data_IF_362881201280
#
_entry.id   IF_362881201280
#
_cell.length_a   1.000
_cell.length_b   1.000
_cell.length_c   1.000
_cell.angle_alpha   90.00
_cell.angle_beta   90.00
_cell.angle_gamma   90.00
#
_symmetry.space_group_name_H-M   'P 1'
#
loop_
_entity.id
_entity.type
_entity.pdbx_description
1 polymer ?
#
# COMPACT_ATOMS: atom_id res chain seq x y z
N UNK A 1 -37.55 -47.17 8.45
CA UNK A 1 -38.37 -47.52 8.12
C UNK A 1 -39.68 -46.91 8.13
N UNK A 2 -40.49 -46.41 7.23
CA UNK A 2 -41.93 -45.85 6.90
C UNK A 2 -42.68 -46.75 6.85
N UNK A 3 -44.32 -46.30 6.94
CA UNK A 3 -45.39 -46.43 7.24
C UNK A 3 -46.56 -47.08 7.01
N UNK A 4 -47.67 -47.02 7.36
CA UNK A 4 -48.90 -47.36 7.25
C UNK A 4 -50.23 -46.94 8.24
N UNK A 5 -51.08 -46.30 7.69
CA UNK A 5 -51.83 -46.35 6.52
C UNK A 5 -53.15 -45.81 7.00
N UNK A 6 -54.15 -44.89 5.93
CA UNK A 6 -55.46 -43.89 6.22
C UNK A 6 -56.22 -44.93 5.59
N UNK A 7 -57.72 -45.40 6.04
CA UNK A 7 -58.43 -44.37 4.91
C UNK A 7 -59.74 -43.60 6.21
N UNK A 8 -59.91 -42.35 5.20
CA UNK A 8 -60.96 -41.64 3.99
C UNK A 8 -62.06 -42.87 3.75
N UNK A 9 -63.24 -42.30 3.76
CA UNK A 9 -64.32 -42.28 3.24
C UNK A 9 -65.01 -40.79 3.51
N UNK A 10 -65.01 -40.28 2.64
CA UNK A 10 -66.16 -39.94 1.31
C UNK A 10 -66.80 -39.07 1.21
N UNK A 11 -67.32 -37.72 1.30
CA UNK A 11 -68.04 -37.86 -0.61
C UNK A 11 -69.08 -37.74 -0.58
N UNK A 12 -69.51 -36.58 -0.28
CA UNK A 12 -70.39 -35.85 -1.66
C UNK A 12 -71.03 -34.46 -1.74
N UNK A 13 -70.68 -33.48 -2.67
CA UNK A 13 -71.40 -32.39 -3.46
C UNK A 13 -72.58 -31.68 -2.37
N UNK A 14 -72.18 -30.55 -2.69
CA UNK A 14 -72.17 -29.45 -3.64
C UNK A 14 -71.76 -27.89 -3.93
N UNK A 15 -70.83 -27.50 -4.37
CA UNK A 15 -70.52 -26.69 -5.15
C UNK A 15 -71.66 -25.66 -5.23
N UNK A 16 -72.18 -24.52 -5.35
CA UNK A 16 -72.58 -23.28 -6.03
C UNK A 16 -73.12 -22.76 -4.42
N UNK A 17 -72.39 -20.96 -4.73
CA UNK A 17 -72.81 -19.90 -4.34
C UNK A 17 -71.41 -18.79 -3.46
N UNK A 18 -71.04 -19.24 -4.98
CA UNK A 18 -70.04 -18.24 -5.60
C UNK A 18 -70.62 -17.04 -6.31
N UNK A 19 -71.57 -15.94 -6.79
CA UNK A 19 -71.41 -15.04 -7.02
C UNK A 19 -72.84 -13.92 -6.45
N UNK A 20 -72.27 -12.91 -5.98
CA UNK A 20 -73.07 -11.60 -5.17
C UNK A 20 -74.00 -11.90 -5.18
N UNK A 21 -74.96 -10.84 -4.49
CA UNK A 21 -74.82 -9.59 -4.65
C UNK A 21 -74.24 -8.49 -3.58
N UNK A 22 -72.75 -7.98 -4.26
CA UNK A 22 -72.76 -6.64 -3.62
C UNK A 22 -73.49 -5.46 -3.69
N UNK A 23 -74.59 -5.73 -3.59
CA UNK A 23 -76.18 -4.74 -2.94
C UNK A 23 -76.79 -4.89 -1.82
N UNK A 24 -75.96 -4.53 -0.73
CA UNK A 24 -76.45 -4.02 0.76
C UNK A 24 -75.40 -3.81 1.74
N UNK A 25 -74.69 -2.96 1.08
CA UNK A 25 -73.66 -1.90 1.82
C UNK A 25 -74.55 -1.24 2.57
N UNK A 26 -74.10 -0.68 4.00
CA UNK A 26 -74.54 0.77 4.44
C UNK A 26 -75.48 0.62 5.39
N UNK A 27 -75.60 0.18 6.67
CA UNK A 27 -75.47 0.83 7.76
C UNK A 27 -74.84 0.26 8.73
N UNK A 28 -73.85 0.77 9.36
CA UNK A 28 -72.86 0.86 10.13
C UNK A 28 -71.20 0.82 10.23
N UNK A 29 -71.06 1.96 9.56
CA UNK A 29 -69.68 2.87 9.68
C UNK A 29 -69.28 4.14 9.61
N UNK A 30 -68.70 4.69 10.74
CA UNK A 30 -68.75 6.19 10.73
C UNK A 30 -68.36 6.85 9.19
N UNK A 31 -69.14 8.00 8.70
CA UNK A 31 -68.49 8.77 7.66
C UNK A 31 -67.02 9.52 7.73
N UNK A 32 -65.82 8.98 8.03
CA UNK A 32 -64.67 9.11 8.04
C UNK A 32 -63.30 9.04 7.39
N UNK A 33 -63.97 7.50 7.38
CA UNK A 33 -62.42 6.78 6.47
C UNK A 33 -62.53 6.42 5.02
N UNK A 34 -63.57 6.92 4.32
CA UNK A 34 -63.65 6.22 2.83
C UNK A 34 -63.10 7.45 2.09
N UNK A 35 -62.06 8.53 2.40
CA UNK A 35 -61.20 9.36 1.29
C UNK A 35 -59.66 8.47 1.71
N UNK A 36 -59.54 7.45 1.94
CA UNK A 36 -57.63 7.57 2.35
C UNK A 36 -57.16 6.16 1.29
N UNK A 37 -58.57 5.86 0.44
CA UNK A 37 -57.78 4.38 -0.42
C UNK A 37 -57.75 4.98 -1.90
N UNK A 38 -58.33 6.33 -2.09
CA UNK A 38 -58.60 6.60 -3.65
C UNK A 38 -57.71 8.23 -4.06
N UNK A 39 -56.33 7.98 -3.39
CA UNK A 39 -55.36 9.32 -3.33
C UNK A 39 -54.49 7.99 -3.88
N UNK A 40 -53.82 8.45 -5.48
CA UNK A 40 -52.76 8.00 -6.14
C UNK A 40 -51.54 8.74 -6.05
N UNK A 41 -51.52 9.82 -5.14
CA UNK A 41 -50.70 10.81 -4.90
C UNK A 41 -50.29 10.56 -3.06
N UNK A 42 -48.85 9.30 -3.23
CA UNK A 42 -49.03 8.88 -1.90
C UNK A 42 -48.28 10.35 -1.36
N UNK A 43 -47.13 11.44 -2.47
CA UNK A 43 -46.42 12.42 -2.11
C UNK A 43 -47.25 13.57 -0.99
N UNK A 44 -48.42 13.60 -0.77
CA UNK A 44 -49.26 13.95 -0.13
C UNK A 44 -49.29 13.50 1.44
N UNK A 45 -49.37 12.44 1.60
CA UNK A 45 -49.53 11.57 2.96
C UNK A 45 -48.06 12.00 3.83
N UNK A 46 -47.18 12.19 3.47
CA UNK A 46 -45.30 12.74 4.48
C UNK A 46 -45.73 14.06 4.69
N UNK A 47 -46.69 14.76 3.70
CA UNK A 47 -46.90 16.29 3.86
C UNK A 47 -47.70 16.81 5.14
N UNK A 48 -48.86 15.75 5.74
CA UNK A 48 -49.45 16.00 6.86
C UNK A 48 -48.74 16.24 8.02
N UNK A 49 -47.66 15.49 8.22
CA UNK A 49 -47.08 15.64 9.72
C UNK A 49 -46.79 17.27 9.91
N UNK A 50 -47.39 17.79 9.93
CA UNK A 50 -47.32 19.37 11.11
C UNK A 50 -46.81 20.54 10.31
N UNK A 51 -47.58 21.25 9.56
CA UNK A 51 -47.24 22.94 9.94
C UNK A 51 -48.78 23.92 10.05
N UNK A 52 -48.98 24.49 11.08
CA UNK A 52 -49.43 25.19 10.90
C UNK A 52 -49.89 26.46 10.30
N UNK A 53 -51.62 26.56 9.86
CA UNK A 53 -51.49 27.53 8.25
C UNK A 53 -50.81 29.07 8.45
N UNK A 54 -51.26 29.46 9.88
CA UNK A 54 -50.79 30.87 10.15
C UNK A 54 -49.03 31.12 10.77
N UNK A 55 -48.22 30.08 10.36
CA UNK A 55 -47.07 30.49 10.71
C UNK A 55 -46.24 30.71 9.84
N UNK A 56 -45.81 32.57 9.08
CA UNK A 56 -45.70 33.29 8.19
C UNK A 56 -44.27 32.52 8.02
N UNK A 57 -43.79 31.19 7.31
CA UNK A 57 -42.41 30.22 6.23
C UNK A 57 -41.32 31.82 5.82
N UNK A 58 -40.32 32.06 7.32
CA UNK A 58 -38.89 32.67 6.45
C UNK A 58 -38.88 32.12 5.77
N UNK A 59 -38.84 32.13 4.40
CA UNK A 59 -38.26 31.55 3.05
C UNK A 59 -36.79 31.49 3.37
N UNK A 60 -35.82 31.41 4.32
CA UNK A 60 -34.55 31.11 4.43
C UNK A 60 -34.16 29.83 5.51
N UNK A 61 -33.71 28.92 4.29
CA UNK A 61 -33.48 27.93 4.41
C UNK A 61 -32.13 27.87 3.99
N UNK A 62 -31.26 28.23 5.30
CA UNK A 62 -29.63 29.14 5.15
C UNK A 62 -29.11 27.57 4.29
N UNK A 63 -28.77 27.53 2.98
CA UNK A 63 -27.50 26.68 2.90
C UNK A 63 -26.11 26.41 3.64
N UNK A 64 -26.48 27.18 4.66
CA UNK A 64 -25.44 27.27 5.76
C UNK A 64 -25.43 26.00 6.64
N UNK A 65 -26.90 25.18 6.67
CA UNK A 65 -27.38 23.87 7.49
C UNK A 65 -27.05 22.55 6.82
N UNK A 66 -26.58 22.74 5.45
CA UNK A 66 -27.01 21.13 5.05
C UNK A 66 -25.42 20.44 5.29
N UNK A 67 -25.82 19.18 5.64
CA UNK A 67 -24.19 18.04 6.16
C UNK A 67 -23.42 18.46 5.11
N UNK A 68 -21.84 18.61 5.36
CA UNK A 68 -21.02 19.07 4.69
C UNK A 68 -19.40 18.14 4.92
N UNK A 69 -18.96 18.01 4.49
CA UNK A 69 -17.03 17.76 4.73
C UNK A 69 -17.24 19.20 4.68
N UNK A 70 -15.40 18.86 5.93
CA UNK A 70 -15.53 20.40 5.98
C UNK A 70 -14.09 20.20 5.39
N UNK A 71 -13.39 19.50 5.17
CA UNK A 71 -12.08 19.18 4.55
C UNK A 71 -12.61 19.04 2.82
N UNK A 72 -12.48 20.23 2.16
CA UNK A 72 -12.95 20.27 0.35
C UNK A 72 -12.23 19.12 -0.49
N UNK A 73 -11.25 18.19 0.25
CA UNK A 73 -10.34 17.62 -0.65
C UNK A 73 -11.15 16.89 -0.93
N UNK A 74 -11.62 15.69 -2.39
CA UNK A 74 -12.47 14.85 -2.89
C UNK A 74 -11.53 13.54 -2.34
N UNK A 75 -10.47 13.49 -2.60
CA UNK A 75 -9.72 12.17 -1.83
C UNK A 75 -8.40 12.91 -0.76
N UNK A 76 -8.22 11.92 0.66
CA UNK A 76 -7.24 12.56 1.66
C UNK A 76 -6.13 11.09 1.55
N UNK A 77 -4.95 11.45 1.09
CA UNK A 77 -4.10 9.97 1.77
C UNK A 77 -3.40 10.04 3.35
N UNK A 78 -3.45 8.81 3.02
CA UNK A 78 -3.46 8.17 4.65
C UNK A 78 -2.69 6.56 4.68
N UNK A 79 -1.11 7.39 4.92
CA UNK A 79 -0.06 6.64 4.82
C UNK A 79 0.25 5.65 6.46
N UNK A 80 0.67 4.53 6.43
CA UNK A 80 0.77 3.75 7.25
C UNK A 80 1.49 2.23 7.22
N UNK A 81 2.57 2.11 7.96
CA UNK A 81 3.34 1.25 7.92
C UNK A 81 2.98 -0.24 8.27
N UNK A 82 2.93 -1.50 7.52
CA UNK A 82 2.72 -2.66 7.54
C UNK A 82 2.56 -3.04 9.41
N UNK A 83 1.51 -3.89 9.54
CA UNK A 83 1.13 -4.09 11.08
C UNK A 83 0.75 -2.53 11.83
N UNK A 84 1.47 -1.46 11.51
CA UNK A 84 0.37 -0.47 12.32
C UNK A 84 -0.75 -0.42 12.58
N UNK A 85 -1.22 0.76 12.93
CA UNK A 85 -2.64 1.18 13.15
C UNK A 85 -3.26 2.33 12.08
N UNK A 86 -4.26 2.54 11.03
CA UNK A 86 -4.82 3.42 10.38
C UNK A 86 -5.51 4.23 11.06
N UNK A 87 -5.61 5.35 11.04
CA UNK A 87 -7.03 5.95 11.45
C UNK A 87 -7.60 7.18 10.24
N UNK A 88 -8.81 6.47 9.61
CA UNK A 88 -8.90 7.61 8.31
C UNK A 88 -10.11 8.17 9.10
N UNK A 89 -10.03 9.46 9.10
CA UNK A 89 -10.38 10.66 9.70
C UNK A 89 -11.78 11.21 8.41
N UNK A 90 -12.96 11.02 8.93
CA UNK A 90 -13.96 11.68 8.05
C UNK A 90 -14.37 13.13 9.15
N UNK A 91 -14.68 14.16 8.77
CA UNK A 91 -15.04 15.25 9.40
C UNK A 91 -16.20 15.80 8.70
N UNK A 92 -17.45 16.30 9.70
CA UNK A 92 -18.79 15.90 8.80
C UNK A 92 -19.43 17.02 9.35
N UNK A 93 -19.82 18.42 9.37
CA UNK A 93 -20.63 19.82 10.16
C UNK A 93 -21.46 19.56 9.34
N UNK A 94 -22.58 20.02 10.34
CA UNK A 94 -24.19 20.19 9.72
C UNK A 94 -24.98 19.34 9.92
N UNK A 95 -24.29 17.83 10.63
CA UNK A 95 -25.15 16.92 11.33
C UNK A 95 -26.18 17.03 12.52
N UNK A 96 -25.82 18.00 13.49
CA UNK A 96 -26.16 18.00 14.98
C UNK A 96 -27.24 19.18 14.80
N UNK A 97 -27.28 19.74 13.86
CA UNK A 97 -28.40 20.93 13.73
C UNK A 97 -29.25 20.64 13.32
N UNK A 98 -29.53 20.16 11.93
CA UNK A 98 -30.82 19.30 10.86
C UNK A 98 -31.93 18.27 11.00
N UNK A 99 -31.54 17.65 12.47
CA UNK A 99 -32.30 16.27 12.80
C UNK A 99 -31.67 14.89 12.38
N UNK A 100 -30.56 15.43 11.84
CA UNK A 100 -29.67 14.43 10.93
C UNK A 100 -29.30 13.43 12.06
N UNK A 101 -29.74 11.74 11.80
CA UNK A 101 -29.22 11.37 13.13
C UNK A 101 -27.80 10.74 12.74
N UNK A 102 -26.81 10.39 13.48
CA UNK A 102 -25.56 9.83 13.34
C UNK A 102 -25.83 8.41 12.47
N UNK A 103 -26.59 7.60 12.71
CA UNK A 103 -26.97 6.80 11.69
C UNK A 103 -26.70 7.01 10.28
N UNK A 104 -26.30 8.06 9.72
CA UNK A 104 -26.71 8.90 8.81
C UNK A 104 -25.03 8.69 8.00
N UNK A 105 -24.36 8.29 8.34
CA UNK A 105 -22.24 8.37 8.65
C UNK A 105 -22.18 6.77 8.60
N UNK A 106 -21.62 6.25 6.96
CA UNK A 106 -21.35 4.91 6.70
C UNK A 106 -20.05 4.83 5.91
N UNK A 107 -19.04 4.01 6.77
CA UNK A 107 -17.64 3.47 6.09
C UNK A 107 -17.88 2.28 4.81
N UNK A 108 -17.53 2.88 3.72
CA UNK A 108 -17.56 1.67 2.60
C UNK A 108 -16.18 1.70 1.93
N UNK A 109 -16.15 0.02 1.99
CA UNK A 109 -14.57 -0.58 1.24
C UNK A 109 -14.45 -0.63 -0.02
N UNK A 110 -14.32 0.46 -1.23
CA UNK A 110 -14.51 0.56 -2.26
C UNK A 110 -13.70 -0.70 -3.22
N UNK A 111 -12.88 -1.12 -2.94
CA UNK A 111 -12.67 -2.25 -3.65
C UNK A 111 -13.81 -3.42 -4.01
N UNK A 112 -14.75 -3.74 -3.14
CA UNK A 112 -15.26 -4.80 -2.98
C UNK A 112 -17.08 -4.60 -2.91
N UNK A 113 -17.17 -2.77 -2.59
CA UNK A 113 -18.39 -2.26 -2.07
C UNK A 113 -18.70 -2.63 -0.43
N UNK A 114 -17.76 -3.04 0.31
CA UNK A 114 -17.87 -4.11 1.15
C UNK A 114 -18.70 -2.82 2.79
N UNK A 115 -19.38 -2.41 3.21
CA UNK A 115 -20.01 -1.90 4.48
C UNK A 115 -19.44 -2.27 5.58
N UNK A 116 -18.51 -1.60 6.28
CA UNK A 116 -17.46 -1.54 7.21
C UNK A 116 -18.47 -1.18 8.50
N UNK A 117 -19.32 -0.14 8.24
CA UNK A 117 -20.13 0.40 9.32
C UNK A 117 -21.23 0.96 8.70
N UNK A 118 -22.46 1.53 9.86
CA UNK A 118 -23.01 3.01 9.82
C UNK A 118 -23.40 3.33 11.35
N UNK A 119 -22.91 4.30 11.30
CA UNK A 119 -22.89 5.13 12.76
C UNK A 119 -22.13 4.51 13.43
N UNK A 120 -22.05 4.49 13.78
CA UNK A 120 -21.31 3.34 15.25
C UNK A 120 -21.37 1.90 15.84
N UNK A 121 -22.18 1.51 14.67
CA UNK A 121 -22.32 0.10 14.58
C UNK A 121 -21.20 -1.08 12.94
N UNK A 122 -20.84 -1.89 13.37
CA UNK A 122 -19.87 -2.30 12.84
C UNK A 122 -21.09 -3.83 11.75
N UNK A 123 -20.19 -3.83 10.56
CA UNK A 123 -20.92 -4.62 10.05
C UNK A 123 -19.78 -5.44 8.82
N UNK A 124 -18.65 -5.44 9.60
CA UNK A 124 -17.60 -6.32 9.17
C UNK A 124 -17.67 -7.52 10.26
N UNK A 125 -17.22 -8.80 9.84
CA UNK A 125 -16.80 -9.55 11.16
C UNK A 125 -14.96 -8.90 11.39
N UNK A 126 -14.71 -8.32 11.02
CA UNK A 126 -12.86 -8.25 11.39
C UNK A 126 -12.94 -7.33 12.45
N UNK A 127 -12.93 -8.13 13.57
CA UNK A 127 -12.19 -7.54 14.77
C UNK A 127 -11.10 -6.35 14.95
N UNK A 128 -10.38 -6.49 13.66
CA UNK A 128 -9.24 -5.25 13.57
C UNK A 128 -10.14 -3.91 13.48
N UNK A 129 -11.17 -3.83 12.85
CA UNK A 129 -12.12 -2.67 12.69
C UNK A 129 -12.91 -1.63 13.39
N UNK A 130 -12.68 -0.73 13.81
CA UNK A 130 -13.55 -0.05 14.86
C UNK A 130 -14.16 1.44 14.09
N UNK A 131 -15.07 2.09 14.99
CA UNK A 131 -15.15 3.58 15.26
C UNK A 131 -14.68 4.05 16.23
N UNK A 132 -14.18 4.74 15.87
CA UNK A 132 -13.96 6.32 16.88
C UNK A 132 -14.49 7.51 16.84
N UNK A 133 -15.59 7.50 17.62
CA UNK A 133 -16.09 8.80 17.35
C UNK A 133 -16.40 9.35 19.15
N UNK A 134 -16.37 10.44 19.35
CA UNK A 134 -16.71 11.09 20.93
C UNK A 134 -17.96 11.55 20.97
N UNK A 135 -18.77 11.73 21.79
CA UNK A 135 -20.06 12.22 21.92
C UNK A 135 -19.77 13.98 21.52
N UNK A 136 -20.86 14.41 20.45
CA UNK A 136 -20.70 16.04 20.48
C UNK A 136 -19.64 16.33 19.61
N UNK A 137 -18.87 15.21 19.03
CA UNK A 137 -17.79 15.48 18.15
C UNK A 137 -18.18 15.18 16.15
N UNK A 138 -18.13 16.37 15.49
CA UNK A 138 -17.69 16.39 14.39
C UNK A 138 -17.37 15.41 13.53
N UNK A 139 -16.34 14.61 14.18
CA UNK A 139 -15.09 13.63 13.85
C UNK A 139 -15.63 12.03 13.24
N UNK A 140 -15.94 11.42 13.01
CA UNK A 140 -15.86 9.77 12.58
C UNK A 140 -14.87 9.14 11.61
N UNK A 141 -14.18 8.51 12.95
CA UNK A 141 -12.80 7.77 12.59
C UNK A 141 -13.22 6.34 11.91
N UNK A 142 -12.63 5.73 10.78
CA UNK A 142 -12.37 4.38 10.65
C UNK A 142 -11.06 4.04 11.53
N UNK A 143 -11.05 2.93 12.63
CA UNK A 143 -9.47 2.73 13.16
C UNK A 143 -9.49 1.29 12.26
N UNK A 144 -8.00 1.01 11.62
CA UNK A 144 -7.92 -0.52 11.33
C UNK A 144 -6.87 -0.55 12.07
N UNK A 145 -6.60 -1.81 13.09
CA UNK A 145 -5.59 -2.37 14.18
C UNK A 145 -4.29 -3.35 12.96
N UNK A 146 -3.52 -3.66 13.45
CA UNK A 146 -2.35 -4.02 12.18
C UNK A 146 -2.85 -4.10 10.94
N UNK A 147 -2.62 -3.33 10.51
CA UNK A 147 -2.84 -3.27 8.57
C UNK A 147 -1.84 -4.07 8.41
N UNK A 148 -2.77 -4.61 7.55
CA UNK A 148 -1.86 -5.70 6.18
C UNK A 148 -1.86 -5.27 5.02
N UNK A 149 -0.99 -5.77 3.69
CA UNK A 149 -1.01 -5.19 2.58
C UNK A 149 -2.20 -5.48 1.84
N UNK A 150 -3.27 -6.04 2.17
CA UNK A 150 -4.57 -6.20 1.39
C UNK A 150 -5.56 -4.83 1.89
N UNK A 151 -5.26 -4.31 3.01
CA UNK A 151 -6.06 -3.27 3.55
C UNK A 151 -6.01 -2.30 2.72
N UNK A 152 -4.60 -2.19 1.70
CA UNK A 152 -4.42 -0.63 0.90
C UNK A 152 -5.26 -0.61 0.34
N UNK A 153 -5.74 0.86 -0.26
CA UNK A 153 -6.98 0.68 -1.19
C UNK A 153 -7.93 2.49 -0.89
N UNK A 154 -8.38 1.98 -1.53
CA UNK A 154 -9.68 3.32 -1.39
C UNK A 154 -10.66 3.00 -0.01
N UNK A 155 -11.19 3.54 0.88
CA UNK A 155 -12.69 3.68 1.53
C UNK A 155 -13.00 4.81 1.53
N UNK A 156 -14.68 5.16 1.54
CA UNK A 156 -15.79 6.12 1.53
C UNK A 156 -16.47 6.18 3.13
N UNK A 157 -16.16 7.44 3.13
CA UNK A 157 -17.16 8.38 4.29
C UNK A 157 -18.10 8.35 3.83
N UNK A 158 -19.32 8.23 3.89
CA UNK A 158 -20.74 8.24 2.77
C UNK A 158 -21.41 8.98 4.07
N UNK A 159 -22.21 10.05 3.47
CA UNK A 159 -23.22 11.09 4.42
C UNK A 159 -24.75 10.92 3.73
N UNK A 160 -25.60 9.94 4.46
CA UNK A 160 -26.65 10.26 3.78
C UNK A 160 -27.78 11.94 4.00
N UNK A 161 -27.52 12.79 3.28
CA UNK A 161 -28.75 13.77 3.50
C UNK A 161 -29.67 13.69 3.36
N UNK A 162 -30.74 14.98 3.12
CA UNK A 162 -32.19 15.03 2.74
C UNK A 162 -32.18 15.17 1.20
N UNK A 163 -30.92 15.63 0.62
CA UNK A 163 -30.89 16.22 -1.01
C UNK A 163 -29.84 14.75 -1.51
N UNK A 164 -29.94 13.92 -1.05
CA UNK A 164 -29.07 12.38 -1.19
C UNK A 164 -27.75 12.37 -0.57
N UNK A 165 -26.76 11.45 -1.42
CA UNK A 165 -25.62 10.96 -0.83
C UNK A 165 -24.54 12.12 -1.47
N UNK A 166 -23.77 12.46 -0.13
CA UNK A 166 -22.03 12.88 0.06
C UNK A 166 -21.27 11.79 0.39
N UNK A 167 -20.33 11.40 -0.49
CA UNK A 167 -19.23 11.00 -0.36
C UNK A 167 -17.66 11.90 -0.28
N UNK A 168 -16.83 11.08 1.15
CA UNK A 168 -15.60 11.66 1.07
C UNK A 168 -14.69 10.62 1.04
N UNK A 169 -13.75 10.47 0.13
CA UNK A 169 -12.49 9.30 0.02
C UNK A 169 -11.25 9.41 0.58
N UNK A 170 -10.74 8.61 1.16
CA UNK A 170 -9.69 8.23 1.95
C UNK A 170 -8.54 7.34 1.21
N UNK A 171 -8.04 7.18 0.98
CA UNK A 171 -6.57 6.33 0.48
C UNK A 171 -5.56 5.99 0.88
N UNK A 172 -6.04 5.05 1.60
CA UNK A 172 -4.93 4.35 2.86
C UNK A 172 -3.98 3.45 1.81
N UNK A 173 -2.73 3.78 2.26
CA UNK A 173 -1.62 3.24 1.41
C UNK A 173 -0.63 2.84 2.86
N UNK A 174 -0.49 1.28 2.61
CA UNK A 174 0.10 0.79 3.37
C UNK A 174 1.67 -0.01 2.86
N UNK A 175 2.20 0.57 3.80
CA UNK A 175 3.88 0.69 3.24
C UNK A 175 4.45 -0.27 3.92
N UNK A 176 6.04 -0.59 3.71
CA UNK A 176 7.18 -1.58 4.26
C UNK A 176 8.17 -0.37 4.28
N UNK A 177 8.85 -0.37 5.82
CA UNK A 177 10.14 0.25 5.17
C UNK A 177 11.31 -0.41 4.39
N UNK A 178 12.05 -0.51 3.72
CA UNK A 178 13.04 -0.60 3.02
C UNK A 178 14.56 -0.56 3.53
N UNK A 179 15.27 -0.98 4.33
CA UNK A 179 16.38 -0.92 4.33
C UNK A 179 17.57 -1.66 3.27
N UNK A 180 18.85 -1.15 3.06
CA UNK A 180 19.63 -1.32 1.85
C UNK A 180 21.27 -0.50 2.12
N UNK A 181 22.11 -1.34 2.18
CA UNK A 181 23.11 -1.31 2.20
C UNK A 181 23.89 -0.72 0.47
N UNK A 182 24.37 0.12 0.77
CA UNK A 182 24.91 1.14 -0.74
C UNK A 182 26.12 0.17 -1.06
N UNK A 183 26.34 -0.56 -2.26
CA UNK A 183 27.52 -1.59 -2.78
C UNK A 183 26.15 -2.72 -3.36
N UNK A 184 27.46 -3.40 -4.32
CA UNK A 184 26.35 -4.62 -5.35
C UNK A 184 27.17 -5.82 -5.00
N UNK A 185 26.31 -6.49 -3.93
CA UNK A 185 26.30 -7.96 -3.25
C UNK A 185 27.38 -7.75 -2.10
N UNK A 186 28.43 -7.39 -2.45
CA UNK A 186 29.71 -7.71 -1.79
C UNK A 186 30.90 -6.17 -1.75
N UNK A 187 31.79 -6.32 -1.17
CA UNK A 187 32.82 -4.83 -1.11
C UNK A 187 34.00 -5.34 -0.67
N UNK A 188 34.69 -5.40 -1.58
CA UNK A 188 36.33 -6.11 -1.65
C UNK A 188 37.45 -4.70 -0.81
N UNK A 189 38.62 -4.78 0.11
CA UNK A 189 38.56 -3.75 0.79
C UNK A 189 40.08 -4.38 1.02
N UNK A 190 41.18 -3.08 0.74
CA UNK A 190 42.54 -3.38 1.31
C UNK A 190 42.90 -3.45 2.95
N UNK A 191 43.24 -3.92 3.38
CA UNK A 191 44.32 -3.85 4.59
C UNK A 191 44.65 -2.22 4.95
N UNK A 192 44.31 -1.99 5.95
CA UNK A 192 45.05 -0.48 6.13
C UNK A 192 44.17 0.26 5.47
N UNK A 193 43.03 0.18 4.65
CA UNK A 193 42.26 1.22 3.93
C UNK A 193 40.96 1.70 4.86
N UNK A 194 40.03 1.66 4.30
CA UNK A 194 38.85 1.96 5.16
C UNK A 194 37.91 1.37 4.91
N UNK A 195 36.99 0.69 5.56
CA UNK A 195 35.31 0.24 5.26
C UNK A 195 34.14 1.51 5.65
N UNK A 196 33.77 1.56 4.92
CA UNK A 196 32.42 2.89 4.67
C UNK A 196 31.45 1.81 4.04
N UNK A 197 30.30 1.64 4.56
CA UNK A 197 29.00 0.91 5.00
C UNK A 197 27.94 1.96 4.97
N UNK A 198 27.29 2.15 3.80
CA UNK A 198 26.43 3.38 3.76
C UNK A 198 25.11 2.70 4.33
N UNK A 199 23.92 2.52 5.00
CA UNK A 199 22.50 2.03 4.96
C UNK A 199 21.38 2.99 5.05
N UNK A 200 20.82 3.01 3.72
CA UNK A 200 19.66 3.48 3.86
C UNK A 200 18.53 3.09 4.10
N UNK A 201 17.63 3.67 4.63
CA UNK A 201 16.38 3.08 4.74
C UNK A 201 15.20 4.19 4.80
N UNK A 202 14.49 3.82 3.94
CA UNK A 202 13.63 4.58 3.07
C UNK A 202 11.68 4.32 3.18
N UNK A 203 10.74 4.57 2.94
CA UNK A 203 9.42 3.97 2.79
C UNK A 203 9.30 4.23 4.31
N UNK A 204 9.57 4.67 5.45
CA UNK A 204 9.14 4.77 6.17
C UNK A 204 8.38 6.02 6.72
N UNK A 205 7.13 5.46 7.47
CA UNK A 205 6.30 6.88 7.78
C UNK A 205 6.41 7.47 8.76
N UNK A 206 7.68 6.96 9.76
CA UNK A 206 8.22 7.90 10.84
C UNK A 206 9.93 7.02 10.85
N UNK A 207 10.57 8.11 11.31
CA UNK A 207 11.98 7.98 11.26
C UNK A 207 11.87 6.45 11.90
N UNK A 208 13.11 5.26 12.19
CA UNK A 208 13.78 4.40 12.99
C UNK A 208 14.26 4.92 14.50
N UNK A 209 13.49 4.52 15.22
CA UNK A 209 14.18 4.97 16.87
C UNK A 209 15.62 4.59 16.76
N UNK A 210 16.38 3.91 16.35
CA UNK A 210 17.51 3.71 16.70
C UNK A 210 17.70 2.47 14.96
N UNK A 211 19.55 2.42 14.60
CA UNK A 211 19.94 1.85 14.13
C UNK A 211 20.82 1.34 14.41
N UNK A 212 21.21 0.21 13.87
CA UNK A 212 22.64 -0.44 15.14
C UNK A 212 23.54 -1.44 13.76
N UNK A 213 24.74 -1.66 13.76
CA UNK A 213 25.16 -2.53 13.19
C UNK A 213 25.68 -3.85 13.46
N UNK A 214 25.74 -4.99 12.79
CA UNK A 214 25.88 -6.43 13.41
C UNK A 214 27.00 -6.24 12.07
N UNK A 215 27.95 -7.82 12.96
CA UNK A 215 29.03 -8.55 12.32
C UNK A 215 29.25 -9.71 12.70
N UNK A 216 28.65 -10.82 11.84
CA UNK A 216 28.39 -11.93 11.95
C UNK A 216 27.44 -12.30 13.03
N UNK A 217 26.22 -11.89 13.28
CA UNK A 217 25.24 -11.46 14.08
C UNK A 217 25.75 -11.19 15.79
N UNK A 218 26.32 -10.52 15.51
CA UNK A 218 27.52 -9.73 16.63
C UNK A 218 27.16 -8.30 16.87
N UNK A 219 26.49 -7.81 17.79
CA UNK A 219 26.74 -6.43 17.30
C UNK A 219 28.12 -5.68 17.55
N UNK A 220 28.25 -5.15 16.52
CA UNK A 220 29.56 -3.42 16.76
C UNK A 220 30.08 -3.00 18.11
N UNK A 221 30.81 -3.31 18.44
CA UNK A 221 31.06 -2.30 19.67
C UNK A 221 32.02 -0.77 19.55
N UNK A 222 31.16 -0.52 19.31
CA UNK A 222 31.65 1.18 18.96
C UNK A 222 32.91 2.09 19.63
N UNK A 223 32.82 1.29 21.46
CA UNK A 223 33.73 1.85 22.64
C UNK A 223 34.58 0.83 22.42
N UNK A 224 35.39 0.16 21.42
CA UNK A 224 36.17 0.04 21.44
C UNK A 224 37.82 0.68 21.27
N UNK A 225 38.36 1.28 22.61
CA UNK A 225 39.09 2.17 22.15
C UNK A 225 40.60 1.74 21.51
N UNK A 226 40.67 0.66 21.14
CA UNK A 226 41.80 0.25 20.33
C UNK A 226 41.57 0.21 18.90
N UNK A 227 40.33 0.64 18.18
CA UNK A 227 39.83 0.71 16.98
C UNK A 227 39.08 2.09 16.68
N UNK A 228 39.37 2.13 15.46
CA UNK A 228 39.15 3.81 15.30
C UNK A 228 37.21 3.52 14.47
N UNK A 229 36.38 3.37 14.70
CA UNK A 229 35.13 2.73 14.55
C UNK A 229 34.37 3.38 14.47
N UNK A 230 33.36 4.34 14.21
CA UNK A 230 32.33 5.19 14.36
C UNK A 230 31.11 5.15 13.37
N UNK A 231 29.89 4.98 14.04
CA UNK A 231 28.59 5.09 13.32
C UNK A 231 27.89 6.20 13.78
N UNK A 232 27.71 7.09 12.34
CA UNK A 232 27.08 8.40 11.86
C UNK A 232 25.76 7.76 11.65
N UNK A 233 24.48 8.13 12.40
CA UNK A 233 23.20 8.14 11.76
C UNK A 233 22.80 9.43 11.60
N UNK A 234 22.22 9.51 10.44
CA UNK A 234 21.45 10.75 10.03
C UNK A 234 19.82 10.11 9.92
N UNK A 235 18.99 10.49 11.13
CA UNK A 235 17.53 10.64 11.15
C UNK A 235 16.68 11.46 9.73
N UNK A 236 15.51 10.70 9.52
CA UNK A 236 14.78 11.26 8.18
C UNK A 236 13.70 10.72 7.43
N UNK A 237 12.74 11.76 6.99
CA UNK A 237 12.42 10.58 6.07
C UNK A 237 13.10 9.65 5.06
N UNK A 238 14.37 9.45 4.56
CA UNK A 238 15.34 8.57 4.35
C UNK A 238 16.53 8.42 5.17
N UNK A 239 16.10 7.75 6.29
CA UNK A 239 17.30 7.82 7.12
C UNK A 239 18.57 7.11 6.85
N UNK A 240 19.81 7.55 7.41
CA UNK A 240 20.94 7.46 6.44
C UNK A 240 21.66 7.01 7.94
N UNK A 241 22.43 5.50 7.68
CA UNK A 241 23.37 5.23 9.01
C UNK A 241 24.71 4.75 8.16
N UNK A 242 25.60 4.88 8.32
CA UNK A 242 26.82 5.32 8.42
C UNK A 242 27.89 4.20 9.54
N UNK A 243 28.81 2.99 8.87
CA UNK A 243 29.54 2.59 9.76
C UNK A 243 31.02 2.87 8.89
N UNK A 244 31.45 3.28 10.09
CA UNK A 244 33.29 3.61 9.47
C UNK A 244 34.16 2.52 10.35
N UNK A 245 35.14 2.00 8.97
CA UNK A 245 36.34 1.02 10.05
C UNK A 245 37.09 1.64 9.39
N UNK A 246 38.59 2.21 10.22
CA UNK A 246 39.12 2.77 9.89
C UNK A 246 40.59 1.20 9.61
N UNK A 247 41.67 1.54 8.93
CA UNK A 247 42.94 0.21 9.23
C UNK A 247 42.25 -1.13 9.60
N UNK A 248 41.08 -1.99 8.09
CA UNK A 248 40.59 -2.84 8.47
C UNK A 248 41.62 -3.98 8.18
N UNK A 249 41.59 -4.79 8.90
CA UNK A 249 42.53 -6.21 9.07
C UNK A 249 41.81 -7.67 8.26
N UNK A 250 42.27 -8.44 8.17
CA UNK A 250 41.81 -9.86 7.19
C UNK A 250 40.71 -10.66 8.44
N UNK A 251 40.77 -10.26 9.63
CA UNK A 251 39.93 -10.63 10.58
C UNK A 251 38.52 -9.70 10.79
N UNK A 252 38.42 -8.63 9.47
CA UNK A 252 37.44 -7.59 9.68
C UNK A 252 36.10 -8.49 8.70
N UNK A 253 36.90 -9.21 8.09
CA UNK A 253 35.90 -9.74 6.89
C UNK A 253 35.17 -10.68 7.50
N UNK A 254 33.72 -10.38 6.66
CA UNK A 254 32.44 -11.28 7.46
C UNK A 254 31.25 -10.54 6.79
N UNK A 255 29.95 -10.78 7.16
CA UNK A 255 28.54 -10.19 6.78
C UNK A 255 28.38 -8.99 8.20
N UNK A 256 28.10 -8.24 7.25
CA UNK A 256 27.78 -6.77 7.85
C UNK A 256 26.54 -6.57 7.55
N UNK A 257 25.50 -6.33 8.81
CA UNK A 257 24.01 -5.80 8.90
C UNK A 257 24.05 -5.14 9.61
N UNK A 258 22.93 -4.02 8.70
CA UNK A 258 22.56 -2.74 8.90
C UNK A 258 20.97 -3.36 9.04
N UNK A 259 20.43 -3.02 10.79
CA UNK A 259 19.17 -3.50 11.47
C UNK A 259 18.59 -1.94 12.00
N UNK A 260 17.33 -1.90 12.06
CA UNK A 260 16.57 -1.15 12.95
C UNK A 260 15.02 -1.03 13.36
N UNK A 261 14.43 -0.53 14.74
CA UNK A 261 13.23 -0.96 14.82
C UNK A 261 12.32 -1.16 14.15
N UNK A 262 11.95 -0.85 12.74
CA UNK A 262 10.82 -0.76 12.32
C UNK A 262 11.14 -1.56 10.53
N UNK A 263 12.22 -1.72 10.14
CA UNK A 263 12.44 -2.41 9.00
C UNK A 263 12.95 -4.22 8.85
N UNK A 264 13.15 -4.74 8.16
CA UNK A 264 13.67 -5.54 7.58
C UNK A 264 15.26 -5.14 7.54
N UNK A 265 15.77 -6.39 8.06
CA UNK A 265 17.84 -5.91 7.71
C UNK A 265 18.37 -5.57 6.61
N UNK A 266 19.33 -4.87 6.52
CA UNK A 266 19.83 -5.13 5.14
C UNK A 266 21.60 -5.69 5.08
N UNK A 267 22.02 -6.57 4.39
CA UNK A 267 23.22 -7.47 4.67
C UNK A 267 24.13 -7.16 3.49
N UNK A 268 25.48 -6.87 3.82
CA UNK A 268 26.61 -6.57 2.60
C UNK A 268 27.46 -7.77 3.31
N UNK A 269 28.33 -8.57 2.11
CA UNK A 269 29.40 -9.37 2.84
C UNK A 269 30.84 -8.69 2.52
N UNK A 270 31.76 -8.09 3.36
CA UNK A 270 33.05 -7.74 3.45
C UNK A 270 34.14 -8.45 3.03
N UNK A 271 34.76 -8.65 2.16
CA UNK A 271 35.89 -9.33 1.78
C UNK A 271 37.59 -8.25 2.10
N UNK A 272 38.18 -8.59 2.93
CA UNK A 272 39.73 -7.49 3.39
C UNK A 272 40.37 -8.77 3.16
N UNK A 273 41.38 -8.18 2.27
CA UNK A 273 42.61 -8.73 1.59
C UNK A 273 43.66 -7.80 1.81
N UNK A 274 45.04 -8.58 1.77
CA UNK A 274 46.00 -7.56 1.74
C UNK A 274 46.39 -7.62 0.30
N UNK A 275 46.71 -6.20 0.15
CA UNK A 275 46.56 -5.03 -1.07
C UNK A 275 47.79 -5.90 -1.93
N UNK A 276 47.14 -6.89 -3.03
CA UNK A 276 48.00 -7.49 -4.02
C UNK A 276 49.24 -5.98 -4.97
N UNK A 277 49.91 -6.21 -4.66
CA UNK A 277 51.26 -5.71 -5.37
C UNK A 277 51.55 -5.88 -6.46
N UNK A 278 50.40 -6.12 -7.37
CA UNK A 278 49.96 -6.21 -8.75
C UNK A 278 49.97 -5.55 -9.56
N UNK A 279 50.49 -4.15 -9.15
CA UNK A 279 50.92 -2.50 -9.89
C UNK A 279 52.73 -2.89 -10.25
N UNK A 280 52.67 -3.37 -11.32
CA UNK A 280 54.16 -3.84 -12.05
C UNK A 280 54.53 -5.60 -12.51
N UNK A 281 53.61 -6.06 -13.23
CA UNK A 281 53.72 -7.03 -14.03
C UNK A 281 53.67 -6.52 -15.58
N UNK A 282 54.34 -5.07 -15.40
CA UNK A 282 54.75 -5.30 -17.60
C UNK A 282 55.34 -6.19 -17.68
N UNK A 283 54.56 -6.66 -19.23
CA UNK A 283 55.26 -7.65 -19.79
C UNK A 283 57.17 -7.99 -19.55
N UNK A 284 57.45 -8.52 -19.38
CA UNK A 284 58.90 -8.63 -19.49
C UNK A 284 59.16 -9.14 -21.39
N UNK A 285 59.87 -8.10 -22.17
CA UNK A 285 59.83 -8.60 -23.19
C UNK A 285 60.09 -9.85 -23.85
N UNK A 286 58.96 -10.38 -24.79
CA UNK A 286 59.34 -11.55 -25.22
C UNK A 286 59.99 -11.00 -26.54
N UNK A 287 60.76 -12.31 -27.28
CA UNK A 287 61.84 -12.28 -27.32
C UNK A 287 61.57 -12.37 -29.40
N UNK A 288 60.65 -11.22 -29.77
CA UNK A 288 60.64 -10.67 -30.83
C UNK A 288 61.21 -10.25 -31.91
N UNK A 289 62.69 -9.10 -31.28
CA UNK A 289 63.07 -8.05 -31.67
C UNK A 289 64.76 -8.51 -32.04
N UNK A 290 64.81 -10.00 -31.99
CA UNK A 290 66.08 -10.41 -32.60
C UNK A 290 66.26 -10.96 -33.69
N UNK A 291 65.18 -11.32 -34.41
CA UNK A 291 65.01 -11.66 -35.46
C UNK A 291 64.87 -10.72 -36.82
N UNK A 292 64.52 -9.22 -36.93
CA UNK A 292 64.10 -8.25 -37.64
C UNK A 292 65.71 -7.66 -37.62
N UNK A 293 66.79 -8.08 -36.96
CA UNK A 293 68.00 -7.15 -36.79
C UNK A 293 68.92 -8.34 -37.82
N UNK A 294 68.71 -9.40 -38.43
CA UNK A 294 69.01 -10.96 -39.28
C UNK A 294 68.99 -10.19 -40.53
N UNK A 295 67.93 -10.26 -41.24
CA UNK A 295 67.46 -10.13 -42.71
C UNK A 295 67.65 -9.12 -43.23
N UNK A 296 68.40 -7.75 -42.63
CA UNK A 296 68.67 -6.85 -43.38
C UNK A 296 70.17 -6.78 -44.19
N UNK A 297 70.74 -8.01 -44.13
CA UNK A 297 72.10 -8.42 -44.23
C UNK A 297 72.43 -9.55 -45.96
N UNK A 298 70.79 -9.74 -45.80
CA UNK A 298 70.74 -10.81 -47.03
C UNK A 298 70.36 -10.87 -48.49
N UNK A 299 70.01 -9.30 -48.87
CA UNK A 299 69.36 -8.55 -50.20
C UNK A 299 70.21 -7.67 -50.71
N UNK A 300 71.37 -8.27 -51.03
CA UNK A 300 72.81 -7.51 -52.10
C UNK A 300 73.81 -8.48 -52.43
N UNK A 301 74.22 -8.34 -53.72
CA UNK A 301 73.48 -8.51 -55.08
C UNK A 301 74.37 -10.00 -55.65
N UNK A 302 73.43 -10.68 -56.82
CA UNK A 302 73.59 -10.85 -57.80
C UNK A 302 72.99 -11.01 -59.05
N UNK A 303 73.70 -10.02 -60.03
CA UNK A 303 72.93 -10.45 -61.42
C UNK A 303 74.28 -10.95 -62.28
N UNK A 304 73.67 -11.60 -63.28
CA UNK A 304 74.78 -12.08 -64.21
C UNK A 304 75.19 -13.66 -64.06
N UNK A 305 74.73 -14.70 -64.64
CA UNK A 305 75.36 -15.07 -65.68
C UNK A 305 74.34 -16.17 -66.73
N UNK A 306 74.01 -16.03 -67.82
CA UNK A 306 73.84 -16.80 -68.99
C UNK A 306 73.87 -18.06 -68.86
N UNK A 307 72.74 -18.43 -69.98
CA UNK A 307 72.36 -19.66 -70.76
C UNK A 307 72.59 -20.99 -70.77
N UNK A 308 71.43 -21.70 -71.45
CA UNK A 308 71.84 -22.63 -71.84
C UNK A 308 70.75 -23.71 -71.89
N UNK A 309 69.61 -24.05 -73.09
CA UNK A 309 68.86 -25.30 -73.74
C UNK A 309 68.59 -26.30 -72.24
N UNK A 310 67.16 -26.45 -72.50
CA UNK A 310 66.27 -27.03 -73.35
C UNK A 310 64.82 -27.26 -73.44
N UNK A 311 64.32 -27.03 -74.79
CA UNK A 311 63.31 -27.41 -75.13
C UNK A 311 62.77 -28.78 -74.60
N UNK A 312 61.20 -29.06 -74.21
CA UNK A 312 59.89 -29.77 -75.62
C UNK A 312 58.82 -30.25 -74.43
N UNK A 313 57.85 -30.79 -74.79
CA UNK A 313 57.14 -31.82 -74.85
C UNK A 313 56.10 -31.18 -74.11
N UNK A 314 54.36 -31.25 -74.54
CA UNK A 314 53.60 -31.19 -75.44
C UNK A 314 52.16 -31.32 -74.76
N UNK A 315 50.93 -30.19 -75.66
CA UNK A 315 49.72 -30.63 -76.11
C UNK A 315 49.11 -31.03 -75.30
N UNK A 316 47.57 -30.71 -75.07
CA UNK A 316 46.46 -30.23 -75.90
C UNK A 316 46.03 -28.77 -75.45
#
# INVERSE_FOLDING_TARGET
>A
MSPILMPMHMLEIRIILLCLPSILLATTLEPEQKSILTDSDWKKLWMRGGINPDSKLDNNLDTSDSPMFEDSEMAHNTTVQLGGTAFLVCKVSGVDRVGVNWNQISWIRRRDWHILSSGAQLYTNDERFAILHAPGSNMWTLQIKFVQRRDHGMYECQVSTPTGIISHFVNLQVVVPEAFILGSGELHVDMGSTINLVCIIEKSPTPPQYVYWQKNDRLINYYDTRRDISIETTPGPRTQSRLIIREPQITDSGNYTCSASNTEPASIYVFVSKGDNMAAISRKTSSADRIAAIFKYLLAPCVLVNTLGIRRIFLT
#
